data_IF_560803813960
#
_entry.id   IF_560803813960
#
_cell.length_a   1.000
_cell.length_b   1.000
_cell.length_c   1.000
_cell.angle_alpha   90.00
_cell.angle_beta   90.00
_cell.angle_gamma   90.00
#
_symmetry.space_group_name_H-M   'P 1'
#
loop_
_entity.id
_entity.type
_entity.pdbx_description
1 polymer ?
#
# COMPACT_ATOMS: atom_id res chain seq x y z
N UNK A 1 17.33 -16.36 -14.12
CA UNK A 1 16.06 -17.08 -13.57
C UNK A 1 14.41 -16.44 -13.47
N UNK A 2 14.13 -17.14 -13.67
CA UNK A 2 12.42 -16.33 -13.89
C UNK A 2 12.25 -16.22 -12.47
N UNK A 3 11.23 -14.88 -11.82
CA UNK A 3 10.98 -15.04 -10.70
C UNK A 3 9.33 -15.59 -10.64
N UNK A 4 8.98 -16.38 -9.41
CA UNK A 4 7.77 -16.65 -9.45
C UNK A 4 6.45 -15.82 -9.65
N UNK A 5 5.88 -15.63 -10.69
CA UNK A 5 4.41 -14.62 -10.98
C UNK A 5 3.65 -14.64 -9.80
N UNK A 6 3.31 -13.62 -9.01
CA UNK A 6 2.52 -13.04 -7.79
C UNK A 6 1.25 -13.64 -7.75
N UNK A 7 1.16 -14.15 -6.82
CA UNK A 7 -0.18 -15.51 -6.88
C UNK A 7 -1.62 -14.34 -5.85
N UNK A 8 -0.70 -13.34 -5.34
CA UNK A 8 -1.78 -12.38 -4.70
C UNK A 8 -2.97 -11.72 -5.24
N UNK A 9 -3.77 -11.43 -5.06
CA UNK A 9 -4.81 -10.60 -6.24
C UNK A 9 -4.64 -9.50 -4.95
N UNK A 10 -4.88 -7.94 -5.37
CA UNK A 10 -4.87 -6.56 -4.84
C UNK A 10 -6.41 -5.99 -5.29
N UNK A 11 -6.79 -4.80 -3.98
CA UNK A 11 -7.77 -4.19 -4.21
C UNK A 11 -7.51 -2.96 -3.38
N UNK A 12 -6.96 -1.79 -3.84
CA UNK A 12 -7.28 -1.44 -5.32
C UNK A 12 -5.75 -2.13 -6.21
N UNK A 13 -5.79 -2.59 -7.47
CA UNK A 13 -5.01 -2.99 -8.23
C UNK A 13 -3.59 -2.18 -9.16
N UNK A 14 -4.31 -1.05 -9.39
CA UNK A 14 -3.70 -0.01 -10.15
C UNK A 14 -2.66 1.12 -9.19
N UNK A 15 -3.19 1.61 -7.94
CA UNK A 15 -2.68 2.53 -7.39
C UNK A 15 -3.94 2.86 -6.06
N UNK A 16 -2.94 3.65 -4.90
CA UNK A 16 -3.56 4.15 -4.17
C UNK A 16 -3.82 5.42 -3.85
N UNK A 17 -5.67 6.20 -3.97
CA UNK A 17 -5.66 7.07 -3.53
C UNK A 17 -6.03 7.43 -2.18
N UNK A 18 -5.27 9.01 -1.88
CA UNK A 18 -5.56 9.33 -0.46
C UNK A 18 -6.20 10.59 -1.00
N UNK A 19 -7.42 10.81 -0.41
CA UNK A 19 -8.60 12.03 -0.45
C UNK A 19 -8.44 13.02 0.70
N UNK A 20 -7.94 14.27 0.82
CA UNK A 20 -7.81 14.62 1.23
C UNK A 20 -8.91 15.70 1.69
N UNK A 21 -9.02 16.19 3.16
CA UNK A 21 -8.12 17.46 3.44
C UNK A 21 -6.59 16.39 4.18
N UNK A 22 -5.55 17.11 4.11
CA UNK A 22 -4.24 16.31 4.08
C UNK A 22 -4.09 17.10 5.51
N UNK A 23 -4.51 17.73 6.32
CA UNK A 23 -4.57 18.21 7.82
C UNK A 23 -4.11 17.54 8.82
N UNK A 24 -4.94 16.47 8.27
CA UNK A 24 -4.76 15.25 9.29
C UNK A 24 -4.44 13.70 8.91
N UNK A 25 -4.54 12.63 9.67
CA UNK A 25 -4.05 11.35 9.16
C UNK A 25 -5.43 11.06 8.14
N UNK A 26 -4.74 10.59 6.65
CA UNK A 26 -5.41 9.76 5.91
C UNK A 26 -5.26 8.55 5.38
N UNK A 27 -6.42 7.98 5.67
CA UNK A 27 -6.18 6.30 5.75
C UNK A 27 -6.62 6.11 4.47
N UNK A 28 -6.04 4.71 3.53
CA UNK A 28 -6.75 3.90 2.41
C UNK A 28 -6.45 2.93 2.82
N UNK A 29 -7.23 1.80 2.48
CA UNK A 29 -7.31 0.52 2.52
C UNK A 29 -6.61 -0.27 1.45
N UNK A 30 -5.75 -0.79 1.69
CA UNK A 30 -5.30 -2.02 0.35
C UNK A 30 -5.68 -3.50 0.89
N UNK A 31 -6.16 -4.05 0.14
CA UNK A 31 -6.51 -5.27 0.56
C UNK A 31 -6.07 -6.28 -0.03
N UNK A 32 -5.34 -7.32 0.26
CA UNK A 32 -4.97 -8.46 -0.06
C UNK A 32 -5.40 -9.34 0.12
N UNK A 33 -5.27 -10.27 -0.96
CA UNK A 33 -6.19 -11.50 -1.09
C UNK A 33 -5.21 -12.73 -1.35
N UNK A 34 -5.51 -14.19 -0.99
CA UNK A 34 -4.84 -15.35 -1.14
C UNK A 34 -5.60 -16.34 -1.77
N UNK A 35 -6.03 -16.13 -2.73
CA UNK A 35 -6.81 -17.17 -3.93
C UNK A 35 -5.58 -18.63 -3.94
N UNK A 36 -4.48 -18.91 -3.56
CA UNK A 36 -3.80 -19.71 -3.77
C UNK A 36 -3.97 -20.66 -2.75
N UNK A 37 -3.48 -22.28 -3.19
CA UNK A 37 -3.36 -23.42 -1.80
C UNK A 37 -2.61 -23.13 -0.83
N UNK A 38 -1.61 -22.15 -0.79
CA UNK A 38 -0.62 -22.59 0.14
C UNK A 38 -0.99 -21.03 0.94
N UNK A 39 -0.55 -20.80 2.43
CA UNK A 39 -0.36 -19.59 2.87
C UNK A 39 0.65 -18.74 2.53
N UNK A 40 0.68 -17.11 2.41
CA UNK A 40 1.92 -16.30 1.75
C UNK A 40 1.83 -15.26 2.75
N UNK A 41 3.15 -14.90 3.06
CA UNK A 41 3.71 -14.21 3.77
C UNK A 41 3.88 -12.54 2.86
N UNK A 42 3.50 -11.46 3.29
CA UNK A 42 3.20 -10.41 2.72
C UNK A 42 4.60 -9.55 3.19
N UNK A 43 5.18 -8.52 2.69
CA UNK A 43 5.70 -7.05 3.45
C UNK A 43 5.22 -5.79 2.01
N UNK A 44 4.82 -4.91 3.06
CA UNK A 44 4.58 -3.61 2.11
C UNK A 44 5.69 -2.85 2.50
N UNK A 45 6.78 -2.57 1.92
CA UNK A 45 7.76 -1.19 1.68
C UNK A 45 7.29 0.07 0.86
N UNK A 46 7.28 0.97 1.00
CA UNK A 46 7.48 2.54 0.44
C UNK A 46 8.71 3.48 0.28
N UNK A 47 8.66 4.09 -0.58
CA UNK A 47 9.79 4.90 -1.12
C UNK A 47 9.58 6.20 -0.02
N UNK A 48 8.43 6.37 0.93
CA UNK A 48 8.69 7.48 1.81
C UNK A 48 8.14 7.34 3.35
N UNK A 49 9.00 6.41 3.71
CA UNK A 49 8.62 5.94 5.12
C UNK A 49 8.14 6.64 6.37
N UNK A 50 8.81 7.78 6.56
CA UNK A 50 8.53 9.11 6.82
C UNK A 50 6.69 9.67 6.99
N UNK A 51 6.70 9.85 5.33
CA UNK A 51 5.07 9.91 6.04
C UNK A 51 4.43 9.47 5.91
N UNK A 52 4.33 7.70 5.32
CA UNK A 52 3.41 7.02 6.11
C UNK A 52 3.57 5.67 6.95
N UNK A 53 2.74 5.86 7.71
CA UNK A 53 2.03 4.23 8.61
C UNK A 53 1.57 3.15 7.52
N UNK A 54 1.79 2.34 7.82
CA UNK A 54 1.27 0.68 7.60
C UNK A 54 0.63 0.07 8.15
N UNK A 55 0.14 -0.79 8.45
CA UNK A 55 -0.65 -1.89 9.51
C UNK A 55 -1.45 -2.49 8.61
N UNK A 56 -1.65 -3.90 8.93
CA UNK A 56 0.03 -4.48 9.35
C UNK A 56 1.15 -4.16 8.02
N UNK A 57 2.23 -4.20 8.41
CA UNK A 57 3.00 -3.78 7.26
C UNK A 57 4.12 -5.16 6.84
N UNK A 58 3.15 -6.09 7.83
CA UNK A 58 4.18 -7.18 7.40
C UNK A 58 2.83 -8.39 8.16
N UNK A 59 2.76 -9.86 6.96
CA UNK A 59 2.06 -10.87 8.58
C UNK A 59 1.98 -12.04 7.34
N UNK A 60 1.32 -12.84 7.00
CA UNK A 60 0.38 -13.84 6.68
C UNK A 60 -1.03 -14.19 6.35
N UNK A 61 -1.25 -14.42 5.14
CA UNK A 61 -2.32 -14.73 4.81
C UNK A 61 -2.89 -16.29 4.19
N UNK A 62 -3.51 -16.75 5.14
CA UNK A 62 -4.59 -17.86 5.04
C UNK A 62 -5.00 -18.13 3.50
N UNK A 63 -4.46 -19.27 3.01
CA UNK A 63 -5.43 -19.85 1.75
C UNK A 63 -7.16 -19.08 1.89
N UNK A 64 -6.93 -19.04 0.88
CA UNK A 64 -8.50 -18.62 0.73
C UNK A 64 -8.69 -17.07 1.27
N UNK A 65 -8.02 -16.53 1.78
CA UNK A 65 -8.32 -15.28 2.92
C UNK A 65 -8.31 -14.27 2.06
N UNK A 66 -8.59 -12.99 2.67
CA UNK A 66 -7.82 -11.67 2.60
C UNK A 66 -7.73 -10.82 3.95
N UNK A 67 -6.77 -9.68 3.57
CA UNK A 67 -6.21 -9.22 4.93
C UNK A 67 -6.37 -7.60 4.14
N UNK A 68 -7.06 -6.39 5.14
CA UNK A 68 -7.02 -5.26 4.98
C UNK A 68 -5.53 -4.55 5.63
N UNK A 69 -5.05 -3.95 5.01
CA UNK A 69 -3.66 -3.53 4.61
C UNK A 69 -4.24 -1.61 4.88
N UNK A 70 -4.08 -0.97 5.95
CA UNK A 70 -4.13 -0.01 6.72
C UNK A 70 -3.12 1.22 6.17
N UNK A 71 -3.23 2.09 5.15
CA UNK A 71 -1.84 2.78 4.45
C UNK A 71 -2.17 4.42 5.33
N UNK A 72 -1.97 4.77 6.07
CA UNK A 72 -1.78 6.09 6.93
C UNK A 72 -1.11 6.84 6.17
N UNK A 73 -1.26 7.92 5.67
CA UNK A 73 -0.65 8.82 5.35
C UNK A 73 -0.65 10.09 6.13
N UNK A 74 0.22 10.47 6.99
CA UNK A 74 0.35 11.63 7.72
C UNK A 74 0.30 12.94 7.46
N UNK A 75 0.15 13.93 8.46
CA UNK A 75 -0.44 15.20 7.75
C UNK A 75 0.84 15.78 7.28
N UNK A 76 0.53 17.08 5.89
CA UNK A 76 1.40 17.41 5.62
C UNK A 76 0.87 18.79 5.25
N UNK A 77 1.96 19.46 4.86
CA UNK A 77 1.56 20.77 3.81
C UNK A 77 1.53 20.38 2.44
N UNK A 78 0.32 20.36 2.52
CA UNK A 78 -0.05 19.92 0.61
C UNK A 78 0.73 20.98 -0.43
N UNK A 79 1.06 21.06 -1.30
CA UNK A 79 1.82 21.44 -2.06
C UNK A 79 0.65 21.08 -3.84
N UNK A 80 -0.17 21.31 -4.46
CA UNK A 80 -0.90 21.18 -5.62
C UNK A 80 -0.07 21.05 -6.95
N UNK A 81 1.49 21.83 -6.48
CA UNK A 81 2.68 22.25 -7.88
C UNK A 81 3.52 20.31 -7.26
N UNK A 82 3.17 19.75 -5.80
CA UNK A 82 4.14 18.86 -5.63
C UNK A 82 3.61 17.60 -6.27
N UNK A 83 3.74 17.19 -7.34
CA UNK A 83 3.06 15.90 -7.17
C UNK A 83 3.87 14.73 -6.90
N UNK A 84 3.49 14.22 -5.76
CA UNK A 84 3.97 13.48 -4.83
C UNK A 84 3.62 11.99 -5.34
N UNK A 85 5.41 11.70 -5.90
CA UNK A 85 4.94 10.00 -6.74
C UNK A 85 5.23 9.35 -5.38
N UNK A 86 5.19 8.94 -4.07
CA UNK A 86 5.67 7.91 -3.42
C UNK A 86 4.84 6.54 -4.10
N UNK A 87 5.86 5.21 -4.07
CA UNK A 87 5.18 3.89 -4.24
C UNK A 87 5.37 3.40 -3.16
N UNK A 88 4.54 2.26 -3.23
CA UNK A 88 4.18 0.75 -2.40
C UNK A 88 4.59 -0.18 -2.87
N UNK A 89 5.53 -0.64 -2.58
CA UNK A 89 5.90 -2.05 -2.89
C UNK A 89 5.00 -2.99 -1.90
N UNK A 90 4.72 -4.03 -2.02
CA UNK A 90 4.24 -5.54 -1.77
C UNK A 90 5.36 -6.21 -2.67
N UNK A 91 6.00 -7.03 -1.48
CA UNK A 91 6.53 -8.50 -1.73
C UNK A 91 5.88 -9.63 -1.16
N UNK A 92 5.47 -10.36 -1.99
CA UNK A 92 5.28 -11.72 -1.18
C UNK A 92 6.29 -12.93 -1.40
N UNK A 93 6.14 -13.95 -0.45
CA UNK A 93 6.36 -15.63 -0.64
C UNK A 93 5.78 -16.34 0.06
N UNK A 94 6.01 -17.43 -0.30
CA UNK A 94 4.96 -18.68 0.43
C UNK A 94 5.28 -18.83 1.62
N UNK A 95 4.78 -19.09 2.56
CA UNK A 95 4.80 -19.22 3.79
C UNK A 95 5.33 -20.77 4.40
N UNK A 96 6.66 -20.46 4.77
CA UNK A 96 7.03 -22.50 5.43
C UNK A 96 6.01 -23.02 6.79
N UNK A 97 6.00 -23.92 6.66
CA UNK A 97 5.48 -24.86 7.51
C UNK A 97 5.70 -24.68 8.51
N UNK A 98 7.08 -24.52 9.29
CA UNK A 98 7.42 -24.11 10.28
C UNK A 98 8.03 -23.07 10.95
N UNK A 99 8.03 -21.84 10.26
CA UNK A 99 8.47 -20.56 10.16
C UNK A 99 7.35 -20.05 11.65
N UNK A 100 7.27 -19.57 12.65
CA UNK A 100 6.71 -18.41 13.19
C UNK A 100 7.31 -17.01 13.46
N UNK A 101 8.44 -16.67 13.21
CA UNK A 101 9.52 -15.73 13.15
C UNK A 101 9.50 -15.01 11.16
N UNK A 102 8.63 -14.20 11.40
CA UNK A 102 8.44 -13.53 10.37
C UNK A 102 9.82 -12.97 10.15
N UNK A 103 11.04 -12.40 10.97
CA UNK A 103 11.57 -11.25 10.41
C UNK A 103 12.95 -12.48 10.37
N UNK A 104 12.90 -13.17 10.62
CA UNK A 104 14.20 -14.07 10.12
C UNK A 104 13.86 -14.94 8.89
N UNK A 105 12.53 -14.95 8.63
CA UNK A 105 12.37 -15.64 7.16
C UNK A 105 12.95 -14.74 6.12
N UNK A 106 12.02 -13.16 6.42
CA UNK A 106 12.54 -12.22 5.60
C UNK A 106 14.42 -12.09 5.54
N UNK A 107 15.15 -12.22 6.32
CA UNK A 107 16.35 -12.03 6.35
C UNK A 107 17.17 -13.31 5.42
N UNK A 108 16.14 -14.40 6.04
CA UNK A 108 17.18 -16.11 5.09
C UNK A 108 16.56 -16.03 3.45
N UNK A 109 15.49 -15.40 3.11
CA UNK A 109 14.72 -15.59 1.90
C UNK A 109 15.51 -15.47 0.48
N UNK A 110 15.69 -16.39 -0.16
CA UNK A 110 16.40 -16.13 -1.34
C UNK A 110 15.59 -15.63 -2.53
N UNK A 111 16.12 -14.95 -3.16
CA UNK A 111 15.21 -14.05 -4.20
C UNK A 111 14.74 -15.07 -5.09
N UNK A 112 14.95 -16.37 -5.23
CA UNK A 112 14.21 -17.27 -5.65
C UNK A 112 13.11 -17.59 -4.85
N UNK A 113 12.97 -17.57 -3.59
CA UNK A 113 11.76 -17.57 -3.07
C UNK A 113 10.75 -16.68 -3.17
N UNK A 114 11.26 -15.28 -3.54
CA UNK A 114 10.47 -14.12 -3.84
C UNK A 114 9.65 -13.92 -4.73
N UNK A 115 8.59 -13.98 -4.64
CA UNK A 115 7.15 -13.05 -6.07
C UNK A 115 8.15 -12.26 -6.55
N UNK A 116 7.01 -12.21 -7.56
CA UNK A 116 7.40 -10.55 -8.18
C UNK A 116 7.23 -9.24 -7.83
N UNK A 117 7.27 -8.38 -7.53
CA UNK A 117 6.63 -7.54 -6.43
C UNK A 117 5.79 -6.20 -7.05
N UNK A 118 4.79 -6.37 -6.58
CA UNK A 118 3.43 -5.12 -6.85
C UNK A 118 3.79 -3.82 -6.80
N UNK A 119 4.01 -2.97 -7.66
CA UNK A 119 4.49 -1.63 -7.34
C UNK A 119 3.23 -1.10 -7.53
N UNK A 120 2.61 -0.03 -6.20
CA UNK A 120 1.36 0.64 -6.27
C UNK A 120 1.56 2.15 -6.17
N UNK A 121 1.71 2.59 -7.11
CA UNK A 121 1.58 4.46 -7.11
C UNK A 121 0.87 4.98 -6.09
N UNK A 122 0.90 6.00 -5.87
CA UNK A 122 0.64 6.56 -4.39
C UNK A 122 0.41 7.66 -4.89
N UNK A 123 -1.20 8.34 -4.84
CA UNK A 123 -1.60 9.88 -5.74
C UNK A 123 -2.59 10.58 -4.31
N UNK A 124 -2.02 11.92 -4.30
CA UNK A 124 -2.61 12.45 -3.26
C UNK A 124 -3.83 12.95 -4.24
N UNK A 125 -4.86 13.21 -3.86
CA UNK A 125 -6.31 14.20 -4.54
C UNK A 125 -7.12 14.43 -3.35
N UNK A 126 -6.47 16.06 -3.84
CA UNK A 126 -7.55 17.55 -2.82
C UNK A 126 -8.36 17.39 -3.43
N UNK A 127 -9.98 16.82 -2.96
CA UNK A 127 -11.17 17.57 -3.94
C UNK A 127 -11.53 19.01 -2.96
N UNK A 128 -10.88 18.91 -1.87
CA UNK A 128 -11.07 20.53 -1.55
C UNK A 128 -10.65 21.71 -2.06
N UNK A 129 -9.43 21.35 -3.02
CA UNK A 129 -8.80 22.52 -3.69
C UNK A 129 -9.73 22.74 -4.46
N UNK A 130 -10.19 22.20 -5.32
CA UNK A 130 -11.76 22.24 -6.48
C UNK A 130 -12.75 23.03 -5.49
N UNK A 131 -12.68 23.14 -4.26
CA UNK A 131 -14.07 23.42 -3.89
C UNK A 131 -13.36 25.09 -3.48
N UNK A 132 -12.45 24.92 -2.63
CA UNK A 132 -11.37 26.34 -2.30
C UNK A 132 -11.26 27.23 -3.51
N UNK A 133 -10.59 26.72 -4.92
CA UNK A 133 -10.55 27.53 -5.82
C UNK A 133 -11.94 27.84 -6.27
N UNK A 134 -12.64 27.00 -6.65
CA UNK A 134 -14.48 27.71 -6.94
C UNK A 134 -14.50 28.13 -5.74
N UNK A 135 -14.63 28.69 -4.99
CA UNK A 135 -14.89 29.54 -3.71
C UNK A 135 -14.27 30.85 -3.92
N UNK A 136 -12.95 31.19 -3.85
CA UNK A 136 -11.54 31.76 -4.97
C UNK A 136 -12.03 32.48 -6.00
N UNK A 137 -12.62 31.61 -6.81
CA UNK A 137 -13.04 32.68 -8.02
C UNK A 137 -14.45 32.57 -7.94
N UNK A 138 -15.37 32.48 -6.98
CA UNK A 138 -16.88 32.81 -6.96
C UNK A 138 -17.77 31.81 -7.85
N UNK A 139 -17.41 30.68 -8.10
CA UNK A 139 -18.05 29.67 -8.95
C UNK A 139 -19.01 29.24 -7.86
N UNK A 140 -18.74 28.54 -6.86
CA UNK A 140 -19.84 28.56 -5.90
C UNK A 140 -20.24 29.14 -4.39
N UNK A 141 -21.56 29.44 -4.58
CA UNK A 141 -21.62 30.49 -3.79
C UNK A 141 -22.25 29.72 -2.36
N UNK A 142 -22.04 29.82 -1.49
CA UNK A 142 -22.87 29.12 -0.43
C UNK A 142 -23.44 28.92 0.34
#
# INVERSE_FOLDING_TARGET
>A
MAKVEQVQSLEPQHELKFKGPFTDVVTTNLKLGNPSDQNVCFKVKTTAPHRYCVRPNSGIINVGTSINVSVMLQSFDYDPNEKSKHKFMVQSMFAPTVTSDMEALWKEAKPDDLMDSMNLPSYCHNSDIFLSILTTLGILST
#
